data_IF_147493854965
#
_entry.id   IF_147493854965
#
_cell.length_a   1.000
_cell.length_b   1.000
_cell.length_c   1.000
_cell.angle_alpha   90.00
_cell.angle_beta   90.00
_cell.angle_gamma   90.00
#
_symmetry.space_group_name_H-M   'P 1'
#
loop_
_entity.id
_entity.type
_entity.pdbx_description
1 polymer ?
#
# COMPACT_ATOMS: atom_id res chain seq x y z
N UNK A 1 22.13 -0.74 10.97
CA UNK A 1 21.58 0.45 11.50
C UNK A 1 20.54 1.25 10.37
N UNK A 2 21.76 1.70 9.68
CA UNK A 2 21.01 2.53 8.66
C UNK A 2 20.05 1.79 7.24
N UNK A 3 20.06 0.44 7.30
CA UNK A 3 19.10 -0.29 6.83
C UNK A 3 18.15 -0.79 6.96
N UNK A 4 18.11 -0.55 8.46
CA UNK A 4 16.54 -0.81 9.36
C UNK A 4 15.96 0.53 9.23
N UNK A 5 16.58 1.30 9.45
CA UNK A 5 15.88 2.85 9.24
C UNK A 5 15.21 3.22 8.09
N UNK A 6 15.89 3.16 6.83
CA UNK A 6 15.37 3.34 5.40
C UNK A 6 13.97 2.15 5.27
N UNK A 7 14.20 0.84 5.33
CA UNK A 7 12.98 0.01 5.33
C UNK A 7 11.94 0.89 6.15
N UNK A 8 12.02 1.43 7.32
CA UNK A 8 11.32 1.80 8.82
C UNK A 8 10.05 2.77 7.74
N UNK A 9 11.38 3.81 7.38
CA UNK A 9 11.01 4.90 6.43
C UNK A 9 9.95 4.44 5.43
N UNK A 10 10.40 3.43 4.32
CA UNK A 10 9.90 2.59 3.31
C UNK A 10 8.34 2.27 3.63
N UNK A 11 8.14 1.49 5.02
CA UNK A 11 6.70 1.00 5.49
C UNK A 11 5.99 2.22 6.05
N UNK A 12 6.58 3.06 6.18
CA UNK A 12 5.47 4.33 7.08
C UNK A 12 5.31 5.20 5.31
N UNK A 13 6.57 5.30 4.69
CA UNK A 13 5.80 5.71 3.40
C UNK A 13 4.71 4.86 2.98
N UNK A 14 4.73 3.79 2.44
CA UNK A 14 4.04 2.46 1.76
C UNK A 14 2.79 2.77 2.59
N UNK A 15 2.21 2.75 4.25
CA UNK A 15 1.43 2.82 4.82
C UNK A 15 0.47 4.08 4.39
N UNK A 16 1.16 5.18 4.36
CA UNK A 16 0.48 6.80 4.04
C UNK A 16 0.00 6.28 2.72
N UNK A 17 0.85 5.81 1.94
CA UNK A 17 0.06 6.04 0.10
C UNK A 17 -0.73 5.24 0.29
N UNK A 18 -0.64 3.89 0.94
CA UNK A 18 -1.92 3.06 0.78
C UNK A 18 -3.04 3.51 1.33
N UNK A 19 -2.72 4.21 2.52
CA UNK A 19 -4.48 5.22 3.18
C UNK A 19 -5.06 5.89 1.82
N UNK A 20 -4.09 6.68 1.14
CA UNK A 20 -4.55 7.79 0.30
C UNK A 20 -5.01 7.26 -1.15
N UNK A 21 -3.97 5.83 -1.27
CA UNK A 21 -4.81 4.82 -2.08
C UNK A 21 -6.48 4.37 -2.36
N UNK A 22 -5.73 4.12 -0.57
CA UNK A 22 -7.75 3.28 -0.22
C UNK A 22 -9.06 4.74 -0.45
N UNK A 23 -8.42 5.94 0.15
CA UNK A 23 -9.46 6.99 0.19
C UNK A 23 -9.98 7.23 -0.86
N UNK A 24 -8.97 7.45 -2.22
CA UNK A 24 -9.11 7.74 -3.06
C UNK A 24 -9.87 6.79 -4.26
N UNK A 25 -9.79 5.52 -4.22
CA UNK A 25 -10.67 4.23 -4.44
C UNK A 25 -11.86 4.18 -4.20
N UNK A 26 -12.28 4.29 -2.60
CA UNK A 26 -13.70 4.17 -2.21
C UNK A 26 -14.14 5.07 -2.65
N UNK A 27 -13.89 6.61 -2.86
CA UNK A 27 -13.97 8.24 -3.33
C UNK A 27 -15.02 7.51 -5.20
N UNK A 28 -13.82 7.25 -5.76
CA UNK A 28 -14.07 6.91 -7.24
C UNK A 28 -14.98 5.62 -7.37
N UNK A 29 -15.57 4.51 -6.55
CA UNK A 29 -16.35 3.49 -6.69
C UNK A 29 -17.34 3.78 -6.11
N UNK A 30 -17.73 5.12 -5.43
CA UNK A 30 -18.81 5.81 -5.40
C UNK A 30 -19.59 6.92 -6.12
N UNK A 31 -18.27 6.61 -7.47
CA UNK A 31 -19.12 7.98 -8.46
C UNK A 31 -20.15 6.91 -9.41
N UNK A 32 -20.65 8.06 -9.85
CA UNK A 32 -21.94 7.61 -10.57
C UNK A 32 -21.38 7.42 -11.92
N UNK A 33 -20.45 7.65 -12.28
CA UNK A 33 -19.72 7.30 -13.63
C UNK A 33 -19.02 5.95 -13.36
N UNK A 34 -19.62 4.95 -14.73
CA UNK A 34 -19.11 3.73 -14.54
C UNK A 34 -17.40 3.43 -14.73
N UNK A 35 -16.91 4.67 -15.53
CA UNK A 35 -15.37 4.81 -16.12
C UNK A 35 -14.96 5.61 -14.56
N UNK A 36 -14.86 6.11 -13.93
CA UNK A 36 -14.49 6.50 -12.44
C UNK A 36 -14.81 5.26 -11.75
N UNK A 37 -15.87 4.56 -11.74
CA UNK A 37 -16.33 3.34 -11.05
C UNK A 37 -15.12 2.22 -11.19
N UNK A 38 -14.70 2.09 -12.50
CA UNK A 38 -13.49 1.18 -12.98
C UNK A 38 -12.14 1.59 -12.15
N UNK A 39 -12.15 3.07 -12.17
CA UNK A 39 -10.25 3.42 -11.89
C UNK A 39 -10.63 3.39 -10.80
N UNK A 40 -11.60 3.38 -9.86
CA UNK A 40 -11.63 3.15 -8.31
C UNK A 40 -11.70 1.62 -8.04
N UNK A 41 -11.89 0.64 -8.89
CA UNK A 41 -11.90 -0.67 -8.31
C UNK A 41 -10.23 -1.21 -8.65
N UNK A 42 -9.64 -0.46 -9.86
CA UNK A 42 -8.61 -0.67 -10.19
C UNK A 42 -7.37 -0.32 -9.07
N UNK A 43 -7.65 0.93 -8.27
CA UNK A 43 -6.84 1.52 -7.24
C UNK A 43 -7.17 0.42 -6.41
N UNK A 44 -8.48 0.52 -5.67
CA UNK A 44 -8.74 -0.75 -4.63
C UNK A 44 -8.04 -1.83 -4.52
N UNK A 45 -8.09 -2.45 -5.79
CA UNK A 45 -7.43 -4.16 -5.68
C UNK A 45 -5.75 -3.44 -5.98
N UNK A 46 -4.88 -2.67 -6.40
CA UNK A 46 -3.56 -2.58 -6.00
C UNK A 46 -3.34 -2.28 -4.57
N UNK A 47 -4.40 -1.39 -4.03
CA UNK A 47 -4.35 -1.21 -2.44
C UNK A 47 -4.33 -2.29 -1.37
N UNK A 48 -5.49 -3.48 -2.24
CA UNK A 48 -5.28 -4.28 -1.48
C UNK A 48 -3.94 -5.44 -1.53
N UNK A 49 -3.50 -4.88 -2.75
CA UNK A 49 -2.28 -6.10 -2.93
C UNK A 49 -0.77 -5.28 -2.28
N UNK A 50 -0.75 -4.26 -2.00
CA UNK A 50 -0.09 -3.73 -1.07
C UNK A 50 0.23 -3.76 0.56
N UNK A 51 -1.39 -3.83 0.63
CA UNK A 51 -1.82 -4.00 2.60
C UNK A 51 -1.37 -5.31 2.49
N UNK A 52 -1.90 -6.36 1.67
CA UNK A 52 -1.39 -7.88 1.96
C UNK A 52 -0.26 -8.37 1.48
N UNK A 53 0.25 -8.27 0.61
CA UNK A 53 1.62 -8.86 0.26
C UNK A 53 2.77 -8.02 0.45
N UNK A 54 2.92 -6.78 -0.15
CA UNK A 54 4.05 -5.34 -0.01
C UNK A 54 4.37 -5.20 1.50
N UNK A 55 3.56 -4.84 2.28
CA UNK A 55 3.43 -4.76 3.56
C UNK A 55 4.14 -5.56 4.77
N UNK A 56 3.68 -7.05 4.12
CA UNK A 56 3.99 -8.37 4.90
C UNK A 56 4.95 -8.57 4.44
N UNK A 57 5.61 -8.24 3.51
CA UNK A 57 6.63 -8.61 2.44
C UNK A 57 7.80 -8.14 3.35
N UNK A 58 7.38 -6.14 3.60
CA UNK A 58 8.43 -5.61 4.27
C UNK A 58 8.92 -5.66 5.82
N UNK A 59 7.90 -5.90 6.26
CA UNK A 59 8.00 -6.37 7.44
C UNK A 59 9.47 -7.21 7.76
N UNK A 60 8.71 -8.63 6.98
CA UNK A 60 9.48 -10.26 6.64
C UNK A 60 10.61 -9.29 6.47
N UNK A 61 11.42 -8.91 5.59
CA UNK A 61 12.79 -7.94 5.61
C UNK A 61 13.43 -7.30 6.48
N UNK A 62 12.19 -6.62 7.40
CA UNK A 62 13.02 -5.68 8.65
C UNK A 62 13.54 -6.36 9.68
N UNK A 63 12.15 -7.66 9.92
CA UNK A 63 12.56 -8.51 11.18
C UNK A 63 13.59 -9.74 10.84
N UNK A 64 13.82 -10.38 10.15
CA UNK A 64 14.27 -11.86 9.25
C UNK A 64 15.58 -11.78 7.64
N UNK A 65 14.96 -10.42 7.46
CA UNK A 65 16.40 -10.32 6.02
C UNK A 65 17.47 -9.45 6.63
N UNK A 66 17.47 -8.38 7.67
CA UNK A 66 18.34 -7.88 8.07
C UNK A 66 19.28 -8.49 9.04
N UNK A 67 18.50 -9.46 9.67
CA UNK A 67 19.95 -10.50 10.84
C UNK A 67 20.14 -11.50 10.14
N UNK A 68 20.46 -11.37 8.70
CA UNK A 68 21.75 -12.42 8.38
C UNK A 68 22.79 -11.98 7.27
#
# INVERSE_FOLDING_TARGET
MQLMLAFGDLLLYFEATSLVAGIFSLWHLNADDAKLQKVGLIWFIINLLNIFVLTPLIILVLFFGISF
#
